data_IF_381359293408
#
_entry.id   IF_381359293408
#
_cell.length_a   1.000
_cell.length_b   1.000
_cell.length_c   1.000
_cell.angle_alpha   90.00
_cell.angle_beta   90.00
_cell.angle_gamma   90.00
#
_symmetry.space_group_name_H-M   'P 1'
#
loop_
_entity.id
_entity.type
_entity.pdbx_description
1 polymer ?
#
# COMPACT_ATOMS: atom_id res chain seq x y z
N UNK A 1 -10.16 6.01 16.87
CA UNK A 1 -9.08 6.33 16.47
C UNK A 1 -8.29 5.16 15.67
N UNK A 2 -7.50 5.47 14.41
CA UNK A 2 -6.60 4.23 13.47
C UNK A 2 -5.32 3.58 14.57
N UNK A 3 -4.61 3.09 14.90
CA UNK A 3 -3.74 2.08 15.30
C UNK A 3 -2.89 3.06 15.00
N UNK A 4 -1.45 3.54 15.52
CA UNK A 4 -0.46 4.06 14.69
C UNK A 4 0.53 2.86 14.49
N UNK A 5 -0.07 2.83 12.49
CA UNK A 5 0.83 2.03 11.84
C UNK A 5 1.87 2.56 10.99
N UNK A 6 2.72 2.27 11.54
CA UNK A 6 4.27 2.90 10.65
C UNK A 6 4.91 1.77 10.15
N UNK A 7 5.04 1.79 8.52
CA UNK A 7 5.51 0.33 7.73
C UNK A 7 6.63 1.49 6.79
N UNK A 8 7.67 0.65 6.51
CA UNK A 8 8.28 1.20 5.20
C UNK A 8 8.10 1.10 4.37
N UNK A 9 8.37 2.32 3.21
CA UNK A 9 8.73 2.15 1.82
C UNK A 9 9.63 1.17 1.09
N UNK A 10 9.40 0.90 0.02
CA UNK A 10 10.25 0.12 -0.54
C UNK A 10 11.79 0.83 -0.41
N UNK A 11 11.77 2.34 -0.53
CA UNK A 11 12.89 3.46 -0.97
C UNK A 11 13.44 3.35 0.98
N UNK A 12 13.30 2.69 2.01
CA UNK A 12 13.32 2.69 3.68
C UNK A 12 12.68 3.59 4.29
N UNK A 13 11.92 4.84 3.60
CA UNK A 13 11.57 5.68 4.46
C UNK A 13 10.00 5.29 5.38
N UNK A 14 10.24 5.71 6.48
CA UNK A 14 8.88 5.66 7.31
C UNK A 14 7.59 6.15 6.93
N UNK A 15 6.73 5.26 7.16
CA UNK A 15 5.29 5.83 6.45
C UNK A 15 4.05 6.38 7.63
N UNK A 16 3.51 7.19 8.26
CA UNK A 16 2.68 6.68 9.61
C UNK A 16 1.45 6.86 8.38
N UNK A 17 0.66 5.98 9.08
CA UNK A 17 -0.96 6.17 8.79
C UNK A 17 -1.46 7.55 9.45
N UNK A 18 -1.06 7.84 10.62
CA UNK A 18 -1.12 8.85 11.24
C UNK A 18 -1.34 10.35 10.38
N UNK A 19 -0.65 10.18 9.54
CA UNK A 19 0.05 11.32 8.42
C UNK A 19 -1.08 11.61 7.47
N UNK A 20 -2.26 11.00 6.97
CA UNK A 20 -3.66 10.61 6.49
C UNK A 20 -4.97 11.14 7.32
N UNK A 21 -4.46 11.91 8.50
CA UNK A 21 -5.79 12.30 9.30
C UNK A 21 -6.98 12.74 8.60
N UNK A 22 -8.36 12.86 8.81
CA UNK A 22 -8.91 13.43 8.41
C UNK A 22 -9.41 12.84 6.38
N UNK A 23 -8.58 12.09 5.91
CA UNK A 23 -8.64 11.38 5.01
C UNK A 23 -9.24 10.01 4.97
N UNK A 24 -10.26 9.38 4.46
CA UNK A 24 -10.65 7.90 4.01
C UNK A 24 -9.27 7.13 4.21
N UNK A 25 -8.81 6.65 4.61
CA UNK A 25 -7.76 4.90 4.35
C UNK A 25 -7.97 4.25 3.61
N UNK A 26 -7.23 3.68 2.65
CA UNK A 26 -7.78 2.62 2.42
C UNK A 26 -6.65 1.63 2.36
N UNK A 27 -6.38 0.39 3.20
CA UNK A 27 -5.11 -0.48 2.94
C UNK A 27 -5.54 -1.53 1.74
N UNK A 28 -4.84 -1.44 0.74
CA UNK A 28 -4.46 -3.08 0.11
C UNK A 28 -3.30 -3.96 0.53
N UNK A 29 -4.09 -4.96 0.99
CA UNK A 29 -2.96 -6.15 0.86
C UNK A 29 -2.88 -7.06 -0.10
N UNK A 30 -1.65 -7.12 -0.73
CA UNK A 30 -1.12 -7.71 -1.77
C UNK A 30 -0.09 -8.81 -1.13
N UNK A 31 0.34 -9.46 -2.75
CA UNK A 31 1.22 -10.54 -2.49
C UNK A 31 1.80 -10.12 -3.94
N UNK A 32 3.27 -10.41 -4.65
CA UNK A 32 3.84 -9.80 -5.70
C UNK A 32 3.72 -11.09 -6.79
N UNK A 33 3.20 -12.19 -6.24
CA UNK A 33 2.12 -12.89 -6.94
C UNK A 33 0.90 -13.23 -7.60
N UNK A 34 -0.08 -12.37 -6.41
CA UNK A 34 -1.23 -11.93 -6.56
C UNK A 34 -2.05 -11.33 -7.88
N UNK A 35 -2.38 -12.10 -9.24
CA UNK A 35 -2.36 -11.74 -10.29
C UNK A 35 -3.97 -10.78 -10.46
N UNK A 36 -4.87 -11.49 -9.34
CA UNK A 36 -6.21 -10.18 -9.75
C UNK A 36 -5.62 -8.87 -8.70
N UNK A 37 -5.21 -8.95 -7.80
CA UNK A 37 -4.31 -7.26 -7.71
C UNK A 37 -3.68 -6.45 -8.28
N UNK A 38 -2.80 -7.35 -9.13
CA UNK A 38 -2.85 -6.63 -10.36
C UNK A 38 -3.24 -5.83 -11.34
N UNK A 39 -4.46 -6.64 -11.62
CA UNK A 39 -5.79 -6.58 -12.47
C UNK A 39 -6.78 -5.21 -12.25
N UNK A 40 -6.91 -5.14 -10.65
CA UNK A 40 -7.32 -3.98 -9.62
C UNK A 40 -6.68 -2.39 -9.45
N UNK A 41 -5.44 -2.63 -9.66
CA UNK A 41 -4.54 -1.60 -9.92
C UNK A 41 -4.68 -0.06 -10.34
N UNK A 42 -5.26 -0.73 -12.10
CA UNK A 42 -5.64 0.53 -12.70
C UNK A 42 -7.00 1.32 -12.37
N UNK A 43 -7.94 0.91 -11.45
CA UNK A 43 -9.13 0.85 -10.98
C UNK A 43 -8.94 1.91 -9.75
N UNK A 44 -8.28 0.95 -8.35
CA UNK A 44 -7.63 1.84 -7.44
C UNK A 44 -6.90 3.34 -7.61
N UNK A 45 -5.97 3.23 -8.97
CA UNK A 45 -5.48 4.61 -9.38
C UNK A 45 -6.42 5.61 -9.59
N UNK A 46 -7.50 5.03 -10.15
CA UNK A 46 -8.29 6.06 -10.57
C UNK A 46 -8.91 6.43 -9.37
N UNK A 47 -9.61 5.73 -8.68
CA UNK A 47 -10.01 5.35 -7.36
C UNK A 47 -9.46 7.21 -6.86
N UNK A 48 -8.00 6.81 -6.24
CA UNK A 48 -7.18 8.01 -5.74
C UNK A 48 -7.03 9.44 -6.59
N UNK A 49 -6.86 8.89 -7.98
CA UNK A 49 -7.03 10.34 -8.49
C UNK A 49 -8.26 11.40 -8.30
N UNK A 50 -8.93 10.81 -8.40
CA UNK A 50 -11.01 10.92 -8.34
C UNK A 50 -10.81 11.36 -6.39
N UNK A 51 -10.50 11.34 -5.95
CA UNK A 51 -10.46 11.21 -4.24
C UNK A 51 -9.07 12.10 -3.53
N UNK A 52 -8.65 12.79 -4.09
CA UNK A 52 -6.90 12.71 -3.65
C UNK A 52 -6.96 13.55 -2.27
N UNK A 53 -7.92 14.61 -2.50
CA UNK A 53 -8.54 15.13 -1.43
C UNK A 53 -9.08 15.01 0.16
N UNK A 54 -9.66 13.33 -0.07
CA UNK A 54 -9.98 12.93 1.00
C UNK A 54 -9.92 11.87 1.15
N UNK A 55 -9.39 10.74 -0.02
CA UNK A 55 -8.67 9.62 0.34
C UNK A 55 -7.58 8.96 -0.19
N UNK A 56 -6.90 8.15 0.73
CA UNK A 56 -5.54 7.88 0.87
C UNK A 56 -5.60 6.44 0.38
N UNK A 57 -5.10 5.63 -0.27
CA UNK A 57 -4.88 4.23 -0.76
C UNK A 57 -3.68 3.98 -0.63
N UNK A 58 -2.69 3.15 0.77
CA UNK A 58 -1.82 2.47 0.42
C UNK A 58 -1.90 1.05 0.52
N UNK A 59 -0.99 0.56 -0.58
CA UNK A 59 -0.75 -0.74 -0.95
C UNK A 59 0.50 -1.11 0.06
N UNK A 60 0.34 -2.26 0.52
CA UNK A 60 1.06 -2.90 1.55
C UNK A 60 1.46 -4.30 1.06
N UNK A 61 2.63 -4.62 0.94
CA UNK A 61 3.01 -5.89 0.21
C UNK A 61 3.53 -6.87 1.79
N UNK A 62 2.74 -8.00 1.45
CA UNK A 62 2.91 -8.98 2.84
C UNK A 62 3.48 -10.28 1.92
N UNK A 63 4.62 -10.86 3.11
CA UNK A 63 4.90 -12.40 2.98
C UNK A 63 6.30 -12.14 1.99
N UNK A 64 6.66 -11.28 0.36
CA UNK A 64 7.54 -10.74 -0.40
C UNK A 64 9.08 -10.18 0.20
N UNK A 65 9.83 -10.61 -0.85
CA UNK A 65 10.80 -9.55 -0.17
C UNK A 65 11.04 -7.76 -1.16
N UNK A 66 12.03 -7.44 -1.11
CA UNK A 66 11.60 -5.73 -1.45
C UNK A 66 12.06 -5.71 -2.87
N UNK A 67 12.31 -7.13 -3.46
CA UNK A 67 12.73 -6.97 -4.97
C UNK A 67 11.58 -7.21 -5.64
N UNK A 68 10.99 -8.33 -5.39
CA UNK A 68 9.66 -9.05 -5.54
C UNK A 68 8.32 -7.95 -5.71
N UNK A 69 8.87 -7.02 -4.53
CA UNK A 69 7.54 -5.98 -4.61
C UNK A 69 7.98 -4.85 -5.43
N UNK A 70 8.77 -4.41 -5.99
CA UNK A 70 9.53 -3.62 -6.77
C UNK A 70 8.62 -3.90 -8.24
N UNK A 71 9.21 -4.91 -8.37
CA UNK A 71 8.58 -5.83 -9.90
C UNK A 71 7.25 -5.66 -10.01
N UNK A 72 6.31 -6.16 -8.95
CA UNK A 72 5.32 -5.83 -8.81
C UNK A 72 4.54 -4.57 -8.97
N UNK A 73 5.37 -3.64 -8.33
CA UNK A 73 4.75 -2.17 -7.97
C UNK A 73 4.89 -1.42 -9.52
N UNK A 74 5.76 -1.88 -10.47
CA UNK A 74 6.33 -1.05 -11.74
C UNK A 74 5.31 -1.98 -12.82
N UNK A 75 4.83 -3.84 -12.43
CA UNK A 75 4.34 -3.82 -13.37
C UNK A 75 2.93 -3.28 -13.19
N UNK A 76 2.22 -3.66 -11.92
CA UNK A 76 1.00 -3.45 -11.86
C UNK A 76 0.79 -1.12 -11.63
N UNK A 77 1.89 -0.39 -11.87
CA UNK A 77 2.34 0.89 -12.08
C UNK A 77 1.22 1.53 -11.23
N UNK A 78 1.44 1.07 -9.76
CA UNK A 78 1.17 1.25 -8.64
C UNK A 78 1.28 3.12 -8.60
N UNK A 79 0.34 4.19 -8.53
CA UNK A 79 0.11 5.32 -8.24
C UNK A 79 0.16 5.99 -7.07
N UNK A 80 0.36 5.25 -6.02
CA UNK A 80 0.39 5.34 -4.79
C UNK A 80 0.77 4.90 -3.43
N UNK A 81 1.20 5.51 -2.55
CA UNK A 81 2.07 4.52 -1.26
C UNK A 81 2.08 3.23 -1.37
N UNK A 82 3.63 2.76 -1.48
CA UNK A 82 3.58 1.07 -1.29
C UNK A 82 4.60 1.12 -0.39
N UNK A 83 4.10 -0.15 0.64
CA UNK A 83 4.99 -0.02 1.96
C UNK A 83 5.16 -1.58 1.51
N UNK A 84 6.14 -2.17 2.76
CA UNK A 84 6.27 -3.67 2.74
C UNK A 84 6.29 -3.41 4.89
N UNK A 85 5.26 -4.70 5.01
CA UNK A 85 5.04 -5.11 6.37
C UNK A 85 6.34 -6.12 6.60
N UNK A 86 7.22 -5.35 6.88
CA UNK A 86 8.41 -6.69 7.54
C UNK A 86 8.43 -6.90 8.38
N UNK A 87 7.55 -5.98 9.42
CA UNK A 87 7.17 -6.84 10.66
C UNK A 87 6.56 -7.98 10.88
N UNK A 88 5.45 -8.52 9.86
CA UNK A 88 4.00 -9.10 9.74
C UNK A 88 3.32 -8.59 10.71
N UNK A 89 3.00 -7.20 11.08
CA UNK A 89 2.44 -6.48 12.16
C UNK A 89 0.69 -6.89 11.40
N UNK A 90 0.47 -7.18 10.32
CA UNK A 90 -0.64 -7.14 8.81
C UNK A 90 -0.65 -9.12 9.87
N UNK A 91 0.09 -9.78 10.11
CA UNK A 91 -0.77 -11.02 10.47
C UNK A 91 -1.20 -11.13 12.18
N UNK A 92 -0.34 -9.94 12.83
CA UNK A 92 -0.78 -10.11 14.67
C UNK A 92 -2.51 -10.01 15.02
N UNK A 93 -3.54 -9.99 14.09
CA UNK A 93 -4.77 -9.58 13.94
C UNK A 93 -5.86 -10.57 14.03
#
# INVERSE_FOLDING_TARGET
MAPELVLTDLEGNAKNLADYNGKLVVLNFLASWCKPCEEEMPSLNRLQALMKDSLQIVAIGVEDDDDALREFRDRANVQFPFLHDKSGYSKQR
#
